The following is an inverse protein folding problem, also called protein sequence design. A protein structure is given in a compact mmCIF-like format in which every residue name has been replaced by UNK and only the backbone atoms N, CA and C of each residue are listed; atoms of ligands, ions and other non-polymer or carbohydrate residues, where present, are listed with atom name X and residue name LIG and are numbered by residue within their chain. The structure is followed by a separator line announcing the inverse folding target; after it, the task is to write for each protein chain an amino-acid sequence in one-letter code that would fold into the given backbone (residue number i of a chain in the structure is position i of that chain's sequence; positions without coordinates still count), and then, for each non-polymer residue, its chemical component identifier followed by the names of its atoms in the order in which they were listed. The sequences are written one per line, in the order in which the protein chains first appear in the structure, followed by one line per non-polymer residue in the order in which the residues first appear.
data_IF_839879702556
#
_entry.id   IF_839879702556
#
_cell.length_a   1.000
_cell.length_b   1.000
_cell.length_c   1.000
_cell.angle_alpha   90.00
_cell.angle_beta   90.00
_cell.angle_gamma   90.00
#
_symmetry.space_group_name_H-M   'P 1'
#
loop_
_entity.id
_entity.type
_entity.pdbx_description
1 polymer ?
#
# COMPACT_ATOMS: atom_id res chain seq x y z
N UNK A 1 -67.68 -31.33 49.69
CA UNK A 1 -67.51 -32.17 49.29
C UNK A 1 -65.79 -31.87 48.25
N UNK A 2 -64.74 -31.66 48.82
CA UNK A 2 -63.60 -31.31 48.38
C UNK A 2 -62.78 -32.77 48.11
N UNK A 3 -62.05 -32.51 46.59
CA UNK A 3 -61.77 -33.86 45.88
C UNK A 3 -60.43 -33.55 45.49
N UNK A 4 -59.27 -33.70 46.41
CA UNK A 4 -58.00 -33.64 46.19
C UNK A 4 -57.26 -34.46 45.49
N UNK A 5 -56.62 -34.14 44.04
CA UNK A 5 -55.72 -34.15 43.19
C UNK A 5 -54.36 -34.85 44.28
N UNK A 6 -54.51 -36.33 44.06
CA UNK A 6 -53.11 -36.74 44.37
C UNK A 6 -52.32 -36.71 43.12
N UNK A 7 -50.76 -36.18 43.51
CA UNK A 7 -49.51 -36.11 42.55
C UNK A 7 -49.06 -37.76 42.66
N UNK A 8 -48.61 -38.72 41.56
CA UNK A 8 -47.90 -39.62 41.89
C UNK A 8 -46.33 -39.08 41.73
N UNK A 9 -45.35 -38.90 42.54
CA UNK A 9 -44.09 -38.79 42.14
C UNK A 9 -43.61 -40.72 41.74
N UNK A 10 -43.11 -40.53 40.65
CA UNK A 10 -42.05 -41.07 39.73
C UNK A 10 -40.96 -41.15 39.91
N UNK A 11 -40.29 -42.35 41.26
CA UNK A 11 -38.78 -42.32 40.87
C UNK A 11 -38.15 -42.73 39.82
N UNK A 12 -37.06 -41.66 39.37
CA UNK A 12 -35.95 -42.32 38.24
C UNK A 12 -35.30 -42.71 38.37
N UNK A 13 -34.55 -43.69 38.83
CA UNK A 13 -33.49 -44.82 38.98
C UNK A 13 -31.95 -43.64 38.40
N UNK A 14 -31.05 -43.18 39.05
CA UNK A 14 -29.80 -42.68 38.85
C UNK A 14 -29.21 -44.41 37.80
N UNK A 15 -28.99 -44.27 36.37
CA UNK A 15 -27.91 -45.17 36.11
C UNK A 15 -26.96 -44.41 35.47
N UNK A 16 -25.79 -44.13 36.35
CA UNK A 16 -24.42 -44.09 35.97
C UNK A 16 -23.61 -45.05 35.05
N UNK A 17 -23.56 -44.45 33.61
CA UNK A 17 -23.09 -44.52 32.26
C UNK A 17 -21.41 -44.16 32.35
N UNK A 18 -20.60 -44.93 33.11
CA UNK A 18 -19.25 -44.58 32.63
C UNK A 18 -18.75 -44.76 31.23
N UNK A 19 -18.60 -43.90 30.66
CA UNK A 19 -18.12 -44.17 29.29
C UNK A 19 -16.74 -43.31 28.93
N UNK A 20 -15.59 -43.41 29.02
CA UNK A 20 -14.40 -42.79 28.96
C UNK A 20 -14.27 -41.85 28.07
N UNK A 21 -13.95 -40.90 28.60
CA UNK A 21 -13.57 -39.64 27.50
C UNK A 21 -12.13 -39.69 27.54
N UNK A 22 -11.94 -40.16 25.81
CA UNK A 22 -10.55 -39.71 25.29
C UNK A 22 -10.34 -38.90 24.66
N UNK A 23 -9.83 -37.73 25.66
CA UNK A 23 -9.38 -36.63 24.92
C UNK A 23 -7.83 -36.81 24.59
N UNK A 24 -8.19 -36.89 23.11
CA UNK A 24 -7.16 -36.77 21.47
C UNK A 24 -7.11 -35.37 21.25
N UNK A 25 -6.60 -34.58 21.99
CA UNK A 25 -5.93 -33.15 21.51
C UNK A 25 -4.60 -32.94 20.91
N UNK A 26 -5.80 -33.20 19.45
CA UNK A 26 -5.16 -32.71 18.30
C UNK A 26 -4.32 -31.31 18.33
N UNK A 27 -3.61 -30.88 18.47
CA UNK A 27 -2.68 -29.55 18.68
C UNK A 27 -2.57 -29.96 17.11
N UNK A 28 -3.05 -29.24 15.84
CA UNK A 28 -2.37 -28.94 14.95
C UNK A 28 -2.44 -27.72 14.94
N UNK A 29 -0.39 -27.07 15.59
CA UNK A 29 0.33 -25.86 15.48
C UNK A 29 0.16 -25.92 13.76
N UNK A 30 -0.62 -25.28 13.09
CA UNK A 30 -0.82 -25.02 11.92
C UNK A 30 0.42 -23.38 12.35
N UNK A 31 1.67 -23.40 12.34
CA UNK A 31 2.36 -22.37 11.76
C UNK A 31 2.27 -21.87 10.42
N UNK A 32 1.88 -19.98 10.76
CA UNK A 32 1.71 -20.07 9.45
C UNK A 32 2.90 -19.78 8.57
N UNK A 33 3.10 -20.48 7.59
CA UNK A 33 4.09 -20.59 6.48
C UNK A 33 4.51 -19.43 5.99
N UNK A 34 4.85 -18.33 6.41
CA UNK A 34 5.06 -17.37 6.07
C UNK A 34 5.92 -17.96 4.66
N UNK A 35 4.80 -17.33 3.47
CA UNK A 35 5.30 -17.55 2.33
C UNK A 35 6.04 -16.55 1.95
N UNK A 36 7.61 -16.58 1.93
CA UNK A 36 8.60 -16.13 1.54
C UNK A 36 8.06 -16.18 0.41
N UNK A 37 8.03 -14.73 -0.21
CA UNK A 37 7.65 -14.11 -1.49
C UNK A 37 9.07 -15.22 -2.50
N UNK A 38 8.16 -15.71 -3.84
CA UNK A 38 9.50 -15.76 -4.45
C UNK A 38 10.22 -15.16 -5.31
N UNK A 39 11.23 -14.88 -4.94
CA UNK A 39 12.56 -14.19 -5.48
C UNK A 39 12.17 -13.88 -6.79
N UNK A 40 11.74 -15.04 -7.66
CA UNK A 40 11.78 -15.21 -8.63
C UNK A 40 10.26 -14.97 -9.38
N UNK A 41 9.05 -14.44 -8.39
CA UNK A 41 8.19 -14.15 -8.96
C UNK A 41 8.58 -12.81 -9.94
N UNK A 42 7.32 -12.87 -11.11
CA UNK A 42 7.75 -11.81 -12.29
C UNK A 42 7.49 -10.49 -11.77
N UNK A 43 9.07 -9.68 -11.82
CA UNK A 43 8.86 -8.36 -10.79
C UNK A 43 7.87 -7.15 -11.59
N UNK A 44 6.59 -6.73 -10.67
CA UNK A 44 6.33 -6.15 -11.20
C UNK A 44 6.70 -4.98 -11.62
N UNK A 45 6.76 -4.15 -12.57
CA UNK A 45 6.88 -2.89 -13.22
C UNK A 45 6.43 -1.95 -12.70
N UNK A 46 7.38 -0.99 -11.75
CA UNK A 46 6.18 0.25 -11.21
C UNK A 46 7.20 1.48 -11.59
N UNK A 47 5.95 2.17 -11.92
CA UNK A 47 6.34 3.41 -13.20
C UNK A 47 6.17 4.56 -12.72
N UNK A 48 6.74 5.77 -12.46
CA UNK A 48 6.70 7.08 -11.61
C UNK A 48 7.02 7.82 -12.50
N UNK A 49 5.98 9.85 -12.24
CA UNK A 49 6.26 10.37 -13.35
C UNK A 49 7.61 11.47 -12.34
N UNK A 50 8.65 11.85 -12.31
CA UNK A 50 9.05 12.45 -11.99
C UNK A 50 10.23 13.39 -12.85
N UNK A 51 9.45 15.01 -13.47
CA UNK A 51 10.58 15.99 -13.56
C UNK A 51 12.08 15.97 -13.38
N UNK A 52 12.95 17.02 -14.46
CA UNK A 52 14.14 16.66 -14.96
C UNK A 52 14.74 18.11 -15.00
N UNK A 53 16.43 18.03 -14.92
CA UNK A 53 16.79 18.98 -15.62
C UNK A 53 18.03 18.77 -15.47
N UNK A 54 19.53 18.39 -16.69
CA UNK A 54 20.22 18.52 -17.16
C UNK A 54 21.79 17.98 -16.20
N UNK A 55 22.84 17.18 -17.16
CA UNK A 55 23.62 16.98 -16.93
C UNK A 55 24.88 17.96 -16.52
N UNK A 56 26.11 18.35 -15.45
CA UNK A 56 27.12 18.92 -15.39
C UNK A 56 28.13 18.38 -13.70
N UNK A 57 29.37 18.03 -14.07
CA UNK A 57 30.01 17.43 -13.19
C UNK A 57 30.34 17.14 -11.46
N UNK A 58 30.46 16.17 -10.90
CA UNK A 58 30.21 15.48 -9.50
C UNK A 58 31.19 16.71 -9.21
N UNK A 59 30.99 17.17 -8.11
CA UNK A 59 31.66 17.65 -6.93
C UNK A 59 30.58 17.65 -5.97
N UNK A 60 30.58 16.96 -4.65
CA UNK A 60 29.78 17.03 -3.39
C UNK A 60 28.05 17.82 -3.74
N UNK A 61 27.90 16.93 -4.30
CA UNK A 61 26.43 17.21 -4.76
C UNK A 61 25.45 16.81 -3.94
N UNK A 62 24.74 17.50 -3.39
CA UNK A 62 22.98 17.01 -3.40
C UNK A 62 22.59 15.93 -4.10
N UNK A 63 21.67 15.19 -3.50
CA UNK A 63 21.45 13.65 -3.89
C UNK A 63 20.93 14.32 -5.99
N UNK A 64 21.45 13.99 -6.34
CA UNK A 64 20.25 14.20 -8.10
C UNK A 64 19.02 13.23 -7.65
N UNK A 65 18.25 13.09 -8.13
CA UNK A 65 17.55 12.50 -8.46
C UNK A 65 17.22 11.55 -9.15
N UNK A 66 18.59 10.68 -10.26
CA UNK A 66 18.96 9.88 -10.52
C UNK A 66 18.13 8.89 -11.30
N UNK A 67 17.17 9.67 -12.66
CA UNK A 67 16.09 8.65 -12.45
C UNK A 67 16.84 7.72 -13.57
N UNK A 68 15.81 6.94 -13.53
CA UNK A 68 15.90 5.74 -14.76
C UNK A 68 14.97 5.89 -16.12
N UNK A 69 15.16 5.05 -17.24
CA UNK A 69 14.23 5.76 -18.50
C UNK A 69 13.36 5.97 -18.77
N UNK A 70 12.60 4.84 -17.62
CA UNK A 70 11.09 4.85 -17.20
C UNK A 70 10.36 6.20 -16.69
N UNK A 71 11.46 6.57 -15.37
CA UNK A 71 10.59 7.67 -14.60
C UNK A 71 10.77 8.95 -15.70
N UNK A 72 12.64 9.18 -16.61
CA UNK A 72 12.26 10.26 -17.84
C UNK A 72 10.92 10.15 -18.77
N UNK A 73 10.51 8.48 -19.02
CA UNK A 73 9.92 8.75 -20.01
C UNK A 73 8.45 9.19 -19.49
N UNK A 74 8.15 9.00 -18.57
CA UNK A 74 6.93 9.24 -17.95
C UNK A 74 6.87 11.02 -18.10
N UNK A 75 7.88 11.80 -16.95
CA UNK A 75 8.45 12.86 -17.26
C UNK A 75 8.13 13.89 -18.66
N UNK A 76 8.57 12.76 -19.50
CA UNK A 76 8.31 13.59 -20.81
C UNK A 76 7.23 13.81 -21.31
N UNK A 77 5.94 12.61 -21.09
CA UNK A 77 5.00 12.57 -21.08
C UNK A 77 4.02 13.67 -20.25
N UNK A 78 4.29 13.81 -18.91
CA UNK A 78 4.11 15.11 -18.01
C UNK A 78 4.27 15.96 -18.77
N UNK A 79 5.31 16.58 -19.34
CA UNK A 79 5.50 18.18 -19.87
C UNK A 79 4.74 18.30 -21.29
N UNK A 80 4.54 17.09 -21.95
CA UNK A 80 4.21 17.04 -23.56
C UNK A 80 2.69 16.74 -23.74
N UNK A 81 2.17 16.84 -22.12
CA UNK A 81 0.62 16.17 -22.29
C UNK A 81 -0.25 17.76 -22.46
N UNK A 82 -1.40 17.97 -23.57
CA UNK A 82 -2.53 18.68 -23.78
C UNK A 82 -2.85 18.98 -22.11
N UNK A 83 -3.22 20.20 -22.34
CA UNK A 83 -3.40 21.29 -20.84
C UNK A 83 -2.58 21.06 -19.51
N UNK A 84 -1.43 20.23 -19.81
CA UNK A 84 -0.37 20.24 -18.74
C UNK A 84 0.01 22.00 -18.46
N UNK A 85 0.03 22.78 -17.68
CA UNK A 85 -0.03 24.18 -17.36
C UNK A 85 1.21 24.39 -16.83
N UNK A 86 2.31 23.23 -16.48
CA UNK A 86 3.57 22.76 -15.20
C UNK A 86 4.39 22.75 -16.46
N UNK A 87 5.43 24.03 -17.07
CA UNK A 87 6.16 24.16 -18.04
C UNK A 87 7.63 23.58 -17.66
N UNK A 88 7.78 23.41 -16.61
CA UNK A 88 8.83 23.12 -16.06
C UNK A 88 8.80 22.46 -14.83
N UNK A 89 9.48 21.13 -14.64
CA UNK A 89 9.18 20.36 -13.45
C UNK A 89 11.08 20.82 -12.54
N UNK A 90 10.54 20.36 -11.09
CA UNK A 90 12.21 20.53 -10.38
C UNK A 90 12.48 19.76 -9.41
N UNK A 91 13.59 18.81 -9.31
CA UNK A 91 13.64 17.37 -8.82
C UNK A 91 14.60 17.64 -7.37
N UNK A 92 13.40 16.76 -6.87
CA UNK A 92 13.55 17.11 -5.49
C UNK A 92 14.09 15.37 -4.99
N UNK A 93 15.35 15.76 -4.53
CA UNK A 93 15.78 14.42 -3.66
C UNK A 93 15.09 13.62 -2.87
N UNK A 94 14.41 14.29 -1.65
CA UNK A 94 14.10 13.99 -1.34
C UNK A 94 12.25 13.14 -1.73
N UNK A 95 11.99 13.97 -1.90
CA UNK A 95 10.69 13.38 -3.02
C UNK A 95 10.95 12.27 -3.01
N UNK A 96 11.92 12.20 -4.32
CA UNK A 96 12.32 11.11 -5.27
C UNK A 96 12.90 9.44 -4.46
N UNK A 97 13.23 9.94 -3.03
CA UNK A 97 14.14 9.28 -2.09
C UNK A 97 12.48 7.96 -1.14
N UNK A 98 11.28 9.02 -1.20
CA UNK A 98 10.15 8.61 -0.53
C UNK A 98 9.57 8.17 -1.61
N UNK A 99 9.05 8.43 -2.54
CA UNK A 99 8.52 8.01 -3.56
C UNK A 99 9.00 7.11 -4.01
N UNK A 100 10.17 6.45 -4.02
CA UNK A 100 10.93 5.10 -4.69
C UNK A 100 10.54 3.84 -2.82
N UNK A 101 11.02 4.72 -2.09
CA UNK A 101 10.44 4.08 -0.65
C UNK A 101 9.43 3.02 -0.47
N UNK A 102 8.41 3.97 -1.05
CA UNK A 102 6.73 3.87 -1.08
C UNK A 102 6.85 2.97 -2.27
N UNK A 103 6.90 3.08 -3.68
CA UNK A 103 6.73 1.99 -4.12
C UNK A 103 7.86 0.33 -4.04
N UNK A 104 8.80 0.56 -3.48
CA UNK A 104 9.09 -0.45 -2.71
C UNK A 104 8.19 -1.74 -1.75
N UNK A 105 8.03 -0.52 -0.55
CA UNK A 105 6.76 -1.23 0.38
C UNK A 105 5.35 -1.57 0.01
N UNK A 106 4.88 -0.73 -1.47
CA UNK A 106 4.02 -1.73 -1.68
C UNK A 106 4.12 -3.23 -2.11
N UNK A 107 5.16 -3.06 -3.34
CA UNK A 107 5.76 -4.56 -3.61
C UNK A 107 6.23 -5.14 -2.56
N UNK A 108 7.36 -5.01 -1.50
CA UNK A 108 7.13 -6.11 -0.53
C UNK A 108 6.27 -6.46 0.47
N UNK A 109 5.49 -5.69 1.01
CA UNK A 109 3.78 -5.68 1.71
C UNK A 109 3.16 -6.38 1.00
N UNK A 110 2.86 -6.03 0.07
CA UNK A 110 1.99 -6.83 -1.16
C UNK A 110 0.30 -6.00 -1.05
N UNK A 111 0.69 -4.45 -0.99
CA UNK A 111 -0.19 -3.62 -1.11
C UNK A 111 -0.73 -2.46 -1.78
N UNK A 112 -1.54 -1.82 -2.40
CA UNK A 112 -1.55 -1.16 -3.48
C UNK A 112 -2.61 0.12 -3.03
N UNK A 113 -2.26 0.61 -1.77
CA UNK A 113 -2.95 1.96 -1.17
C UNK A 113 -2.06 3.50 -0.97
N UNK A 114 -2.97 4.37 -1.03
CA UNK A 114 -1.90 5.66 -0.66
C UNK A 114 -1.64 5.55 0.61
N UNK A 115 -2.14 4.66 1.87
CA UNK A 115 -2.20 4.50 3.04
C UNK A 115 -1.48 3.11 3.55
N UNK A 116 -0.08 3.22 3.88
CA UNK A 116 0.46 1.85 3.86
C UNK A 116 -0.22 1.37 5.39
N UNK A 117 0.27 0.02 5.37
CA UNK A 117 -0.54 -0.92 6.54
C UNK A 117 -0.73 -0.47 7.87
N UNK A 118 0.61 0.52 7.63
CA UNK A 118 1.22 1.56 9.62
C UNK A 118 -0.38 2.72 9.47
N UNK A 119 -0.98 2.97 8.44
CA UNK A 119 -1.89 3.90 8.73
C UNK A 119 -1.31 5.37 7.66
N UNK A 120 -0.05 5.33 7.14
CA UNK A 120 0.48 6.59 6.70
C UNK A 120 0.50 6.51 5.29
N UNK A 121 0.48 7.85 5.08
CA UNK A 121 0.09 8.31 3.88
C UNK A 121 0.99 9.31 3.47
N UNK A 122 1.15 9.61 1.88
CA UNK A 122 2.19 10.35 1.17
C UNK A 122 2.56 11.56 2.06
N UNK A 123 1.58 12.46 2.36
CA UNK A 123 1.55 13.67 2.88
C UNK A 123 2.94 13.31 4.01
N UNK A 124 2.09 12.76 5.14
CA UNK A 124 3.08 12.10 6.61
C UNK A 124 3.95 11.32 5.88
N UNK A 125 4.18 10.86 4.90
CA UNK A 125 5.93 10.48 4.94
C UNK A 125 7.03 11.31 3.99
N UNK A 126 6.44 12.46 3.02
CA UNK A 126 7.47 13.23 2.98
C UNK A 126 7.79 14.35 4.06
N UNK A 127 7.08 15.03 4.93
CA UNK A 127 7.00 16.30 6.10
C UNK A 127 7.67 15.11 7.04
N UNK A 128 7.82 13.35 7.02
CA UNK A 128 8.62 12.67 8.40
C UNK A 128 10.09 12.52 7.67
N UNK A 129 10.39 12.81 6.58
CA UNK A 129 11.58 12.92 5.33
C UNK A 129 12.21 14.50 5.81
N UNK A 130 10.98 15.68 6.24
CA UNK A 130 12.06 17.04 6.71
C UNK A 130 11.48 17.87 4.98
N UNK A 131 10.45 17.11 4.38
CA UNK A 131 10.04 18.12 3.33
C UNK A 131 9.14 18.94 3.87
N UNK A 132 8.60 20.13 3.58
CA UNK A 132 7.78 20.82 3.70
C UNK A 132 6.74 20.76 2.80
N UNK A 133 5.32 20.72 2.95
CA UNK A 133 4.34 20.76 1.78
C UNK A 133 4.26 22.25 2.67
N UNK A 134 3.14 22.77 1.87
CA UNK A 134 2.40 23.77 1.77
C UNK A 134 1.25 23.83 2.51
N UNK A 135 0.92 24.84 3.54
CA UNK A 135 0.39 24.93 4.89
C UNK A 135 -1.19 24.39 4.58
N UNK A 136 -1.75 24.70 3.12
CA UNK A 136 -2.67 24.17 2.41
C UNK A 136 -3.11 22.89 2.57
N UNK A 137 -2.33 22.16 2.87
CA UNK A 137 -1.81 20.39 2.43
C UNK A 137 -2.37 19.73 3.68
N UNK A 138 -3.14 19.11 3.51
CA UNK A 138 -3.55 17.62 4.64
C UNK A 138 -2.30 17.40 5.46
N UNK A 139 -2.37 17.82 7.14
CA UNK A 139 -1.66 17.40 8.02
C UNK A 139 -2.14 16.00 8.60
N UNK A 140 -3.21 15.43 8.20
CA UNK A 140 -3.83 14.50 8.33
C UNK A 140 -2.83 13.12 8.20
N UNK A 141 -2.49 12.47 9.16
CA UNK A 141 -1.90 11.00 8.76
C UNK A 141 -1.94 10.04 7.82
N UNK A 142 -2.94 9.96 7.06
CA UNK A 142 -3.56 9.64 5.83
C UNK A 142 -3.44 10.48 4.53
N UNK A 143 -3.66 11.17 4.84
CA UNK A 143 -3.23 12.88 3.59
C UNK A 143 -2.77 12.49 2.32
N UNK A 144 -3.21 12.55 1.35
CA UNK A 144 -2.55 12.96 -0.40
C UNK A 144 -2.95 13.80 -0.92
N UNK A 145 -2.04 14.75 -1.00
CA UNK A 145 -2.01 15.98 -2.12
C UNK A 145 -1.20 15.74 -2.97
N UNK A 146 0.24 14.33 -3.13
CA UNK A 146 1.07 14.69 -3.83
C UNK A 146 1.55 13.46 -4.69
N UNK A 147 0.31 12.63 -4.17
CA UNK A 147 1.28 11.16 -5.35
C UNK A 147 0.05 10.50 -5.84
N UNK A 148 0.37 10.29 -7.01
CA UNK A 148 -0.60 9.20 -8.20
C UNK A 148 0.35 7.75 -8.14
N UNK A 149 -0.09 6.58 -8.09
CA UNK A 149 -0.08 5.54 -7.69
C UNK A 149 -0.47 4.81 -9.01
N UNK A 150 0.55 3.41 -9.57
CA UNK A 150 -0.03 2.68 -10.60
C UNK A 150 0.76 1.65 -10.57
N UNK A 151 0.54 0.57 -10.53
CA UNK A 151 1.28 -0.96 -10.61
C UNK A 151 0.18 -1.85 -12.25
N UNK A 152 0.85 -2.83 -12.87
CA UNK A 152 0.53 -3.86 -13.98
C UNK A 152 0.43 -3.52 -14.99
N UNK A 153 1.17 -2.38 -15.45
CA UNK A 153 1.77 -1.74 -16.67
C UNK A 153 2.90 -2.58 -16.83
N UNK A 154 3.42 -2.43 -17.86
CA UNK A 154 4.65 -3.00 -18.73
C UNK A 154 5.98 -2.27 -19.21
N UNK A 155 5.18 -0.67 -18.94
CA UNK A 155 6.44 0.69 -19.47
C UNK A 155 5.73 1.79 -19.31
N UNK A 156 6.30 2.36 -18.79
CA UNK A 156 5.96 3.90 -18.09
C UNK A 156 4.81 4.44 -19.74
N UNK A 157 4.76 4.09 -20.65
CA UNK A 157 3.65 4.69 -21.73
C UNK A 157 2.27 3.79 -21.42
N UNK A 158 2.53 2.71 -20.96
CA UNK A 158 1.82 1.89 -20.61
C UNK A 158 0.49 2.58 -19.35
N UNK A 159 1.19 2.99 -18.04
CA UNK A 159 1.30 3.22 -16.85
C UNK A 159 0.66 5.05 -17.45
N UNK A 160 1.49 5.47 -18.14
CA UNK A 160 0.55 6.84 -18.34
C UNK A 160 -0.26 6.98 -18.84
N UNK A 161 -0.66 5.89 -20.43
CA UNK A 161 -1.90 5.64 -20.59
C UNK A 161 -3.29 5.35 -19.93
N UNK A 162 -2.61 4.63 -18.15
CA UNK A 162 -3.49 3.99 -17.29
C UNK A 162 -4.42 5.25 -16.57
N UNK A 163 -3.14 5.93 -16.29
CA UNK A 163 -3.68 7.41 -15.41
C UNK A 163 -4.28 8.27 -16.33
N UNK A 164 -3.80 8.56 -17.74
CA UNK A 164 -4.60 9.44 -18.39
C UNK A 164 -6.15 8.98 -18.54
N UNK A 165 -6.43 8.00 -18.83
CA UNK A 165 -7.81 7.24 -18.59
C UNK A 165 -8.60 7.00 -17.49
N UNK A 166 -8.15 7.82 -16.32
CA UNK A 166 -8.63 8.25 -15.07
C UNK A 166 -8.88 9.63 -14.77
N UNK A 167 -10.18 10.17 -14.42
CA UNK A 167 -10.43 11.30 -14.60
C UNK A 167 -9.82 11.50 -13.08
N UNK A 168 -9.94 10.74 -11.98
CA UNK A 168 -9.09 11.46 -10.51
C UNK A 168 -7.60 11.43 -10.87
N UNK A 169 -7.17 10.48 -11.38
CA UNK A 169 -5.43 10.95 -11.96
C UNK A 169 -4.84 12.18 -12.81
N UNK A 170 -6.06 12.24 -13.56
CA UNK A 170 -5.70 13.14 -14.64
C UNK A 170 -6.11 14.79 -13.85
N UNK A 171 -6.64 14.58 -12.87
CA UNK A 171 -7.06 16.50 -12.11
C UNK A 171 -6.22 16.41 -10.98
N UNK A 172 -5.69 15.53 -10.36
CA UNK A 172 -4.53 15.32 -9.01
C UNK A 172 -3.19 15.95 -9.33
#
# INVERSE_FOLDING_TARGET
MQQKRQIPYRLWTVRLWTTSIILVLISVFVLPTAAFADPDAPTHKIFLPVISGQAAEVTDAAPTCGLNEQEQRIEALLLTTPNQGRVRLVCNATLAAVARARAADMGRRAYFDHVNPDGQGPNYLVRSAGYQLPSEYSTEVNGNNIESIGAGAGDADGMWNAWMASNKHVTH
#
